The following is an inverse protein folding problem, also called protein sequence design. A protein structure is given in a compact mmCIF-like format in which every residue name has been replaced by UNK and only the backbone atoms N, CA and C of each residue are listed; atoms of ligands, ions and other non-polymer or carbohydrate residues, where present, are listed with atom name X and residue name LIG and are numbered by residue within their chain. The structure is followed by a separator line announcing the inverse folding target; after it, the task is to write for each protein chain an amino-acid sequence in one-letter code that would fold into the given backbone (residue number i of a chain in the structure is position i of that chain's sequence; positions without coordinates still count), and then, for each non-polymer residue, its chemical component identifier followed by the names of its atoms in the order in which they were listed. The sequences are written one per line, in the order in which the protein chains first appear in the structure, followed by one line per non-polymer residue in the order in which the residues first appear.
data_IF_499525051077
#
_entry.id   IF_499525051077
#
_cell.length_a   1.000
_cell.length_b   1.000
_cell.length_c   1.000
_cell.angle_alpha   90.00
_cell.angle_beta   90.00
_cell.angle_gamma   90.00
#
_symmetry.space_group_name_H-M   'P 1'
#
loop_
_entity.id
_entity.type
_entity.pdbx_description
1 polymer ?
#
# COMPACT_ATOMS: atom_id res chain seq x y z
N UNK A 1 -23.45 -11.15 -2.34
CA UNK A 1 -22.45 -10.36 -1.51
C UNK A 1 -23.00 -10.58 0.00
N UNK A 2 -22.30 -10.48 1.37
CA UNK A 2 -22.69 -11.16 2.16
C UNK A 2 -23.12 -10.33 3.00
N UNK A 3 -24.84 -10.91 3.62
CA UNK A 3 -25.33 -9.96 4.30
C UNK A 3 -24.42 -9.43 5.82
N UNK A 4 -24.15 -10.50 6.19
CA UNK A 4 -23.45 -10.81 7.65
C UNK A 4 -21.80 -9.60 7.78
N UNK A 5 -21.66 -9.41 6.46
CA UNK A 5 -20.05 -8.47 6.59
C UNK A 5 -21.13 -6.90 7.09
N UNK A 6 -22.02 -6.55 6.28
CA UNK A 6 -22.63 -5.42 6.44
C UNK A 6 -22.76 -5.04 7.74
N UNK A 7 -23.90 -6.22 8.47
CA UNK A 7 -23.90 -6.57 10.06
C UNK A 7 -23.57 -6.59 10.88
N UNK A 8 -22.22 -6.51 10.66
CA UNK A 8 -20.55 -6.76 11.69
C UNK A 8 -20.12 -5.26 11.85
N UNK A 9 -20.05 -5.23 10.81
CA UNK A 9 -19.40 -3.51 10.59
C UNK A 9 -20.10 -2.28 10.98
N UNK A 10 -21.82 -2.65 10.84
CA UNK A 10 -22.91 -1.92 11.66
C UNK A 10 -22.82 -0.05 10.91
N UNK A 11 -22.95 0.74 11.84
CA UNK A 11 -22.96 2.34 11.56
C UNK A 11 -21.65 2.52 11.33
N UNK A 12 -20.59 2.31 11.77
CA UNK A 12 -19.19 2.73 11.69
C UNK A 12 -18.62 3.03 10.36
N UNK A 13 -19.58 1.81 9.44
CA UNK A 13 -18.56 1.09 7.75
C UNK A 13 -18.44 2.31 6.97
N UNK A 14 -18.97 3.78 7.22
CA UNK A 14 -18.73 4.34 6.33
C UNK A 14 -17.28 5.34 6.32
N UNK A 15 -17.03 5.45 7.43
CA UNK A 15 -15.22 5.99 7.95
C UNK A 15 -14.36 4.86 7.51
N UNK A 16 -15.03 3.85 7.83
CA UNK A 16 -14.26 2.31 6.98
C UNK A 16 -13.68 2.25 5.60
N UNK A 17 -14.84 2.03 4.93
CA UNK A 17 -15.53 2.11 3.46
C UNK A 17 -13.90 3.20 3.37
N UNK A 18 -14.70 4.39 3.74
CA UNK A 18 -13.70 5.66 3.12
C UNK A 18 -11.49 5.40 3.46
N UNK A 19 -11.46 4.69 4.29
CA UNK A 19 -9.94 4.51 4.48
C UNK A 19 -9.54 3.49 3.92
N UNK A 20 -10.39 2.32 3.88
CA UNK A 20 -10.60 1.09 2.52
C UNK A 20 -9.91 1.80 0.97
N UNK A 21 -10.76 2.55 0.79
CA UNK A 21 -10.84 3.19 -0.49
C UNK A 21 -9.52 4.64 -0.57
N UNK A 22 -9.07 4.89 -0.07
CA UNK A 22 -7.67 5.52 0.37
C UNK A 22 -6.46 4.50 0.43
N UNK A 23 -6.94 3.39 1.03
CA UNK A 23 -5.50 2.10 0.98
C UNK A 23 -5.54 1.56 0.07
N UNK A 24 -6.64 1.41 -0.98
CA UNK A 24 -6.73 0.97 -2.26
C UNK A 24 -6.17 1.84 -3.32
N UNK A 25 -6.46 2.92 -3.34
CA UNK A 25 -5.46 3.85 -3.82
C UNK A 25 -4.14 4.06 -4.03
N UNK A 26 -3.57 3.51 -2.41
CA UNK A 26 -2.00 3.49 -2.11
C UNK A 26 -1.80 2.70 -2.55
N UNK A 27 -2.04 1.46 -2.22
CA UNK A 27 -1.97 0.09 -2.92
C UNK A 27 -1.50 0.31 -4.35
N UNK A 28 -2.34 0.97 -5.47
CA UNK A 28 -2.11 0.77 -6.55
C UNK A 28 -0.87 1.47 -6.90
N UNK A 29 -0.97 2.82 -6.53
CA UNK A 29 0.12 3.57 -7.15
C UNK A 29 1.43 3.41 -6.57
N UNK A 30 1.86 2.67 -5.38
CA UNK A 30 2.98 1.93 -4.82
C UNK A 30 2.97 0.92 -5.92
N UNK A 31 2.39 -0.18 -5.94
CA UNK A 31 2.34 -1.17 -7.18
C UNK A 31 3.06 -0.37 -8.90
N UNK A 32 2.04 0.34 -9.07
CA UNK A 32 2.99 1.21 -10.32
C UNK A 32 4.07 1.96 -10.09
N UNK A 33 4.40 2.50 -8.60
CA UNK A 33 5.81 3.20 -8.71
C UNK A 33 7.05 1.73 -9.04
N UNK A 34 6.83 0.80 -7.93
CA UNK A 34 7.41 -0.39 -7.96
C UNK A 34 7.69 -1.14 -9.51
N UNK A 35 6.69 -0.90 -9.87
CA UNK A 35 7.10 -1.80 -11.44
C UNK A 35 7.51 -0.57 -12.52
N UNK A 36 7.09 0.30 -12.04
CA UNK A 36 7.68 1.76 -12.98
C UNK A 36 9.39 1.67 -12.65
N UNK A 37 9.69 1.29 -11.47
CA UNK A 37 11.22 1.63 -11.24
C UNK A 37 11.99 -0.20 -11.39
N UNK A 38 11.77 -0.99 -11.07
CA UNK A 38 11.99 -2.42 -11.88
C UNK A 38 12.43 -2.28 -13.21
N UNK A 39 12.09 -1.39 -14.14
CA UNK A 39 12.09 -1.11 -15.42
C UNK A 39 13.29 -0.37 -15.72
N UNK A 40 12.92 0.72 -15.37
CA UNK A 40 13.61 2.25 -15.52
C UNK A 40 14.41 3.02 -14.93
N UNK A 41 14.99 2.60 -13.78
CA UNK A 41 16.56 3.10 -13.14
C UNK A 41 17.46 2.68 -13.65
N UNK A 42 18.14 3.59 -13.86
CA UNK A 42 19.53 3.93 -14.23
C UNK A 42 20.17 3.17 -13.22
N UNK A 43 21.26 1.81 -13.45
CA UNK A 43 22.10 1.30 -12.83
C UNK A 43 21.97 0.35 -11.65
N UNK A 44 21.15 0.02 -12.20
CA UNK A 44 19.92 -1.59 -11.10
C UNK A 44 20.47 -2.51 -11.95
N UNK A 45 21.38 -3.50 -10.72
CA UNK A 45 21.31 -4.99 -11.10
C UNK A 45 20.44 -5.80 -11.42
N UNK A 46 20.57 -6.67 -11.46
CA UNK A 46 19.66 -7.68 -11.56
C UNK A 46 18.70 -8.12 -10.35
N UNK A 47 19.18 -8.17 -8.91
CA UNK A 47 19.11 -8.22 -7.87
C UNK A 47 18.04 -7.13 -7.12
N UNK A 48 18.67 -5.68 -7.79
CA UNK A 48 17.45 -4.64 -7.24
C UNK A 48 16.34 -4.65 -8.35
N UNK A 49 16.66 -4.92 -9.59
CA UNK A 49 15.20 -5.36 -10.56
C UNK A 49 14.22 -5.94 -9.48
N UNK A 50 14.57 -7.27 -9.54
CA UNK A 50 14.28 -8.62 -8.64
C UNK A 50 13.68 -7.97 -7.98
N UNK A 51 14.16 -7.26 -6.91
CA UNK A 51 13.45 -6.63 -5.28
C UNK A 51 11.87 -5.45 -5.56
N UNK A 52 12.12 -4.54 -6.51
CA UNK A 52 11.45 -4.13 -6.90
C UNK A 52 10.02 -4.72 -7.79
N UNK A 53 10.29 -5.72 -8.78
CA UNK A 53 9.28 -6.32 -9.16
C UNK A 53 8.61 -7.17 -8.06
N UNK A 54 9.01 -8.10 -6.84
CA UNK A 54 8.34 -8.69 -6.02
C UNK A 54 7.55 -7.65 -5.06
N UNK A 55 8.26 -6.66 -4.47
CA UNK A 55 7.61 -5.36 -4.10
C UNK A 55 5.90 -4.78 -4.99
N UNK A 56 6.22 -4.87 -6.18
CA UNK A 56 5.26 -4.23 -6.95
C UNK A 56 3.98 -5.58 -6.68
N UNK A 57 4.21 -7.07 -7.40
CA UNK A 57 3.27 -8.04 -6.88
C UNK A 57 2.71 -8.27 -5.68
N UNK A 58 3.45 -7.63 -4.71
CA UNK A 58 2.80 -7.67 -3.04
C UNK A 58 1.88 -6.74 -3.08
N UNK A 59 2.22 -5.41 -3.41
CA UNK A 59 1.67 -3.80 -3.77
C UNK A 59 -0.43 -4.75 -4.43
N UNK A 60 0.03 -5.16 -5.40
CA UNK A 60 -0.96 -5.73 -5.85
C UNK A 60 -1.70 -6.46 -5.49
N UNK A 61 -1.17 -7.69 -4.50
CA UNK A 61 -2.02 -8.47 -4.01
C UNK A 61 -2.84 -8.13 -2.78
N UNK A 62 -1.96 -6.75 -2.08
CA UNK A 62 -2.33 -5.57 -1.06
C UNK A 62 -3.87 -5.24 -1.52
N UNK A 63 -3.81 -4.22 -2.42
CA UNK A 63 -4.92 -3.88 -3.47
C UNK A 63 -5.96 -4.95 -3.50
N UNK A 64 -6.15 -6.05 -3.96
CA UNK A 64 -7.20 -6.86 -4.14
C UNK A 64 -7.80 -7.47 -2.84
N UNK A 65 -7.17 -7.62 -1.24
CA UNK A 65 -7.06 -8.22 -0.35
C UNK A 65 -8.49 -6.75 0.30
N UNK A 66 -7.77 -5.28 -0.11
CA UNK A 66 -8.43 -4.22 0.16
C UNK A 66 -9.93 -4.22 -0.77
N UNK A 67 -9.71 -4.73 -1.57
CA UNK A 67 -10.78 -4.29 -3.01
C UNK A 67 -12.09 -5.56 -2.33
N UNK A 68 -11.87 -6.52 -1.95
CA UNK A 68 -12.44 -7.63 -1.47
C UNK A 68 -13.14 -7.18 -0.31
N UNK A 69 -12.67 -6.51 0.61
CA UNK A 69 -12.96 -6.24 1.63
C UNK A 69 -14.36 -4.91 1.32
N UNK A 70 -13.50 -3.67 0.74
CA UNK A 70 -14.48 -2.83 -0.08
C UNK A 70 -15.83 -3.71 -0.67
N UNK A 71 -16.06 -4.99 -1.46
CA UNK A 71 -17.01 -5.60 -1.67
C UNK A 71 -17.94 -6.28 -0.98
N UNK A 72 -17.05 -6.98 0.15
CA UNK A 72 -18.30 -7.22 1.59
C UNK A 72 -18.70 -6.70 1.95
N UNK A 73 -18.57 -4.95 2.05
CA UNK A 73 -18.99 -3.72 2.85
C UNK A 73 -20.42 -3.28 1.54
N UNK A 74 -20.19 -3.47 0.64
CA UNK A 74 -21.05 -3.15 -0.96
C UNK A 74 -20.69 -1.73 -1.51
N UNK A 75 -19.47 -1.46 -0.79
CA UNK A 75 -18.57 -0.55 -1.62
C UNK A 75 -17.81 -1.03 -3.02
N UNK A 76 -17.82 -0.24 -3.67
CA UNK A 76 -16.96 -0.20 -5.25
C UNK A 76 -15.91 0.65 -4.79
N UNK A 77 -13.95 -0.53 -5.13
CA UNK A 77 -12.95 0.24 -5.03
C UNK A 77 -13.16 1.08 -5.94
N UNK A 78 -12.18 2.81 -6.37
CA UNK A 78 -12.02 3.69 -7.66
C UNK A 78 -11.37 2.76 -8.98
N UNK A 79 -12.36 2.87 -9.65
CA UNK A 79 -11.97 1.89 -10.51
C UNK A 79 -10.68 3.37 -11.78
N UNK A 80 -11.16 4.43 -11.34
CA UNK A 80 -9.95 5.24 -12.30
C UNK A 80 -8.44 5.64 -11.73
N UNK A 81 -7.91 5.37 -12.73
CA UNK A 81 -6.55 5.16 -12.39
C UNK A 81 -5.86 6.20 -12.09
N UNK A 82 -6.05 7.95 -13.06
CA UNK A 82 -5.87 8.71 -12.64
C UNK A 82 -6.72 9.58 -11.32
N UNK A 83 -7.26 9.02 -10.31
CA UNK A 83 -7.41 9.29 -9.36
C UNK A 83 -7.18 8.10 -7.74
N UNK A 84 -6.42 7.24 -8.41
CA UNK A 84 -5.68 6.79 -6.94
C UNK A 84 -4.46 7.29 -6.69
N UNK A 85 -3.63 8.00 -7.23
CA UNK A 85 -3.23 9.05 -6.24
C UNK A 85 -3.24 10.32 -6.06
N UNK A 86 -4.32 10.50 -6.34
CA UNK A 86 -5.28 11.40 -5.26
C UNK A 86 -5.58 10.79 -4.22
N UNK A 87 -6.36 9.87 -4.20
CA UNK A 87 -6.97 9.32 -3.09
C UNK A 87 -6.10 8.75 -2.73
N UNK A 88 -5.10 8.14 -2.62
CA UNK A 88 -4.01 7.13 -1.63
C UNK A 88 -3.23 8.72 -0.63
N UNK A 89 -3.57 9.75 -0.66
CA UNK A 89 -2.75 10.26 0.63
C UNK A 89 -1.37 10.41 0.34
N UNK A 90 -0.29 9.83 -0.72
CA UNK A 90 0.89 9.47 -0.98
C UNK A 90 1.52 10.48 -1.78
N UNK A 91 0.72 11.92 -2.35
CA UNK A 91 1.19 12.94 -3.33
C UNK A 91 1.90 12.25 -4.52
N UNK A 92 2.23 12.88 -5.37
CA UNK A 92 2.87 12.52 -6.75
C UNK A 92 3.72 11.69 -6.57
N UNK A 93 3.62 10.44 -7.45
CA UNK A 93 4.12 9.54 -7.27
C UNK A 93 4.84 9.41 -8.58
N UNK A 94 5.33 10.62 -9.43
CA UNK A 94 5.87 10.42 -10.58
C UNK A 94 7.21 10.52 -10.50
N UNK A 95 8.07 9.35 -10.63
CA UNK A 95 9.28 9.41 -10.33
C UNK A 95 10.27 9.78 -11.60
N UNK A 96 11.26 10.82 -10.72
CA UNK A 96 11.53 11.40 -11.90
C UNK A 96 13.12 11.42 -13.11
N UNK A 97 12.75 11.91 -13.58
CA UNK A 97 13.62 10.61 -14.88
C UNK A 97 14.95 10.54 -14.84
N UNK A 98 15.31 10.72 -13.47
CA UNK A 98 16.72 10.36 -13.05
C UNK A 98 16.95 9.55 -12.13
N UNK A 99 16.25 8.72 -11.59
CA UNK A 99 16.10 8.07 -10.43
C UNK A 99 17.46 7.33 -10.14
N UNK A 100 17.94 7.40 -8.79
CA UNK A 100 19.60 6.05 -8.24
C UNK A 100 18.83 5.37 -7.78
N UNK A 101 18.76 4.23 -7.68
CA UNK A 101 18.92 2.88 -5.97
C UNK A 101 18.70 3.36 -5.19
N UNK A 102 19.37 4.95 -4.62
CA UNK A 102 19.17 5.19 -3.36
C UNK A 102 17.91 6.36 -3.27
N UNK A 103 17.70 6.88 -4.22
CA UNK A 103 16.93 8.29 -3.98
C UNK A 103 15.43 7.64 -4.64
N UNK A 104 15.46 6.32 -5.25
CA UNK A 104 14.07 5.26 -5.03
C UNK A 104 13.60 4.93 -4.02
N UNK A 105 14.69 4.25 -3.49
CA UNK A 105 14.33 3.52 -2.21
C UNK A 105 14.00 4.62 -0.87
N UNK A 106 14.73 5.48 -0.85
CA UNK A 106 14.27 6.78 0.14
C UNK A 106 12.95 7.29 -0.28
N UNK A 107 12.32 7.22 -1.48
CA UNK A 107 11.18 7.51 -1.61
C UNK A 107 10.07 6.62 -1.33
N UNK A 108 10.55 5.00 -1.62
CA UNK A 108 9.25 3.86 -1.22
C UNK A 108 9.29 4.18 0.20
N UNK A 109 10.55 4.34 1.01
CA UNK A 109 10.53 4.12 2.37
C UNK A 109 9.01 5.67 2.90
N UNK A 110 8.84 6.76 2.23
CA UNK A 110 8.38 7.64 2.78
C UNK A 110 6.97 7.09 2.29
N UNK A 111 6.68 6.09 1.35
CA UNK A 111 4.87 5.71 0.89
C UNK A 111 4.94 4.82 1.71
N UNK A 112 5.43 3.29 2.13
CA UNK A 112 5.60 2.92 3.57
C UNK A 112 5.25 3.33 4.41
N UNK A 113 5.58 4.30 4.98
CA UNK A 113 5.68 5.11 6.47
C UNK A 113 4.30 5.71 6.28
N UNK A 114 3.92 6.08 5.35
CA UNK A 114 2.36 6.48 4.99
C UNK A 114 1.42 5.85 5.25
N UNK A 115 1.84 4.35 4.40
CA UNK A 115 0.68 3.17 4.48
C UNK A 115 0.87 2.41 6.16
N UNK A 116 2.10 2.48 6.43
CA UNK A 116 1.54 1.70 7.55
C UNK A 116 0.91 2.50 8.88
N UNK A 117 0.99 3.88 8.39
CA UNK A 117 0.26 4.89 8.97
C UNK A 117 -1.55 4.92 9.15
N UNK A 118 -2.11 4.48 7.95
CA UNK A 118 -2.67 4.57 7.26
C UNK A 118 -3.62 3.24 7.79
N UNK A 119 -2.77 2.24 7.53
CA UNK A 119 -3.46 0.83 8.47
C UNK A 119 -3.52 0.82 9.62
N UNK A 120 -2.37 1.37 10.51
CA UNK A 120 -2.69 1.80 12.25
C UNK A 120 -4.11 1.95 12.36
N UNK A 121 -4.21 2.89 11.58
CA UNK A 121 -5.37 4.23 11.72
C UNK A 121 -6.65 3.26 11.51
N UNK A 122 -6.47 2.29 10.43
CA UNK A 122 -7.89 1.35 10.30
C UNK A 122 -8.10 0.35 11.42
N UNK A 123 -6.84 -0.15 11.62
CA UNK A 123 -6.97 -1.16 12.72
C UNK A 123 -7.57 -0.20 14.47
N UNK A 124 -7.03 0.92 14.38
CA UNK A 124 -7.59 1.46 15.31
C UNK A 124 -9.14 1.78 15.50
N UNK A 125 -9.54 1.97 14.59
CA UNK A 125 -10.39 2.66 14.06
C UNK A 125 -12.01 1.57 13.96
N UNK A 126 -11.35 0.40 14.03
CA UNK A 126 -12.03 -1.07 13.77
C UNK A 126 -11.99 -1.77 14.84
N UNK A 127 -11.63 -1.43 15.57
CA UNK A 127 -11.09 -2.42 16.91
C UNK A 127 -12.19 -2.84 17.64
N UNK A 128 -12.97 -3.77 17.96
CA UNK A 128 -14.29 -4.44 18.72
C UNK A 128 -14.98 -3.59 18.05
N UNK A 129 -15.17 -3.47 17.04
CA UNK A 129 -16.42 -2.65 16.00
C UNK A 129 -16.54 -3.64 14.55
N UNK A 130 -15.51 -3.85 13.99
CA UNK A 130 -15.43 -4.31 12.87
C UNK A 130 -14.17 -5.39 12.32
N UNK A 131 -14.21 -6.65 13.13
CA UNK A 131 -13.13 -7.67 13.43
C UNK A 131 -12.53 -8.04 11.95
N UNK A 132 -13.14 -8.02 11.17
CA UNK A 132 -13.14 -8.23 9.44
C UNK A 132 -12.17 -7.45 9.25
N UNK A 133 -12.53 -6.19 9.17
CA UNK A 133 -11.58 -5.04 8.31
C UNK A 133 -10.36 -4.53 9.88
N UNK A 134 -10.92 -4.90 10.58
CA UNK A 134 -9.55 -5.18 11.79
C UNK A 134 -8.12 -6.11 11.78
N UNK A 135 -8.83 -7.22 11.18
CA UNK A 135 -7.91 -8.22 11.15
C UNK A 135 -7.29 -8.15 9.71
N UNK A 136 -7.62 -7.67 8.66
CA UNK A 136 -7.43 -6.73 7.38
C UNK A 136 -6.10 -6.29 7.51
N UNK A 137 -6.38 -5.31 8.71
CA UNK A 137 -5.54 -3.89 8.77
C UNK A 137 -4.64 -4.56 9.25
N UNK A 138 -3.95 -5.32 10.29
CA UNK A 138 -3.07 -5.55 11.27
C UNK A 138 -2.38 -6.80 10.23
N UNK A 139 -3.09 -7.54 9.57
CA UNK A 139 -1.93 -8.25 8.59
C UNK A 139 -1.44 -7.51 7.27
N UNK A 140 -2.04 -6.37 6.53
CA UNK A 140 -1.56 -5.80 6.39
C UNK A 140 -0.42 -4.70 6.76
N UNK A 141 -0.78 -3.96 7.82
CA UNK A 141 0.59 -3.44 8.88
C UNK A 141 1.55 -3.97 9.18
N UNK A 142 1.22 -5.40 9.45
CA UNK A 142 2.66 -6.03 9.40
C UNK A 142 3.39 -6.53 8.03
N UNK A 143 2.87 -6.73 6.69
CA UNK A 143 3.33 -6.73 5.50
C UNK A 143 4.32 -5.47 5.40
N UNK A 144 3.67 -4.59 5.64
CA UNK A 144 4.32 -2.99 5.76
C UNK A 144 5.70 -2.53 6.42
N UNK A 145 5.46 -3.09 7.48
CA UNK A 145 6.62 -2.88 8.40
C UNK A 145 7.60 -3.96 8.11
N UNK A 146 7.07 -4.84 7.81
CA UNK A 146 8.30 -5.77 7.25
C UNK A 146 9.20 -4.91 6.09
N UNK A 147 8.45 -4.54 5.26
CA UNK A 147 9.09 -4.07 3.72
C UNK A 147 9.42 -2.39 3.99
N UNK A 148 9.02 -1.80 5.34
CA UNK A 148 10.03 -0.65 5.66
C UNK A 148 11.34 -1.22 6.36
N UNK A 149 11.32 -2.03 6.66
CA UNK A 149 12.72 -2.66 7.49
C UNK A 149 13.41 -3.71 5.98
N UNK A 150 13.00 -4.06 5.08
CA UNK A 150 13.84 -4.45 4.03
C UNK A 150 14.46 -3.25 3.03
N UNK A 151 13.67 -2.02 3.64
CA UNK A 151 13.98 -1.15 2.45
C UNK A 151 15.41 -0.34 3.10
N UNK A 152 14.98 -0.32 4.50
CA UNK A 152 15.80 0.39 4.94
C UNK A 152 17.37 -0.30 5.78
N UNK A 153 17.08 -1.90 5.71
CA UNK A 153 18.50 -2.61 4.92
C UNK A 153 19.42 -2.85 4.23
N UNK A 154 18.39 -2.28 2.95
CA UNK A 154 19.40 -2.37 1.77
C UNK A 154 19.80 -1.01 1.88
N UNK A 155 19.20 0.67 2.26
CA UNK A 155 19.71 1.87 2.14
C UNK A 155 20.67 1.38 3.52
N UNK A 156 21.37 0.98 4.21
CA UNK A 156 22.09 1.20 5.27
C UNK A 156 23.44 0.57 4.92
N UNK A 157 23.10 -0.80 3.78
CA UNK A 157 24.05 -1.27 3.18
C UNK A 157 24.47 -0.46 2.07
N UNK A 158 24.03 0.81 1.09
CA UNK A 158 24.52 1.57 0.34
C UNK A 158 25.16 2.57 1.03
N UNK A 159 25.28 3.27 2.17
CA UNK A 159 26.04 3.26 2.58
C UNK A 159 27.49 3.27 3.41
N UNK A 160 27.40 1.95 3.43
CA UNK A 160 28.94 1.79 4.16
C UNK A 160 29.71 1.15 2.92
N UNK A 161 29.52 1.72 1.47
CA UNK A 161 30.19 1.41 0.35
C UNK A 161 30.55 3.06 -0.40
#
# INVERSE_FOLDING_TARGET
MGKMAKEIAGLGSESTIQMLKTAYGAELSTFHYFWYISQNVEGLGVLEQEFFEERAKEELSHSKKVAFRLMQLEALPNDDPAQWEQDSGLGKLQPSRYLTLRSSLERALEFERTIIKLYNDLANSTREKDNASYNLALDLLDAELEDEQNIEDILAKLEIR
#
